data_IF_798044037155
#
_entry.id   IF_798044037155
#
_cell.length_a   1.000
_cell.length_b   1.000
_cell.length_c   1.000
_cell.angle_alpha   90.00
_cell.angle_beta   90.00
_cell.angle_gamma   90.00
#
_symmetry.space_group_name_H-M   'P 1'
#
loop_
_entity.id
_entity.type
_entity.pdbx_description
1 polymer ?
#
# COMPACT_ATOMS: atom_id res chain seq x y z
N UNK A 1 -9.79 12.12 30.63
CA UNK A 1 -9.41 11.88 29.51
C UNK A 1 -8.40 11.24 28.96
N UNK A 2 -8.87 9.93 28.05
CA UNK A 2 -8.13 9.46 27.06
C UNK A 2 -7.56 10.17 26.24
N UNK A 3 -6.11 9.79 25.48
CA UNK A 3 -5.59 10.23 24.32
C UNK A 3 -6.45 9.46 23.11
N UNK A 4 -6.67 10.18 21.96
CA UNK A 4 -7.03 9.20 20.83
C UNK A 4 -5.58 8.85 20.10
N UNK A 5 -5.75 7.71 20.42
CA UNK A 5 -4.23 6.86 19.59
C UNK A 5 -4.67 7.02 18.05
N UNK A 6 -3.83 7.48 17.44
CA UNK A 6 -3.91 7.07 15.90
C UNK A 6 -4.27 5.93 15.24
N UNK A 7 -5.32 5.52 14.59
CA UNK A 7 -5.22 4.45 14.34
C UNK A 7 -4.32 3.94 12.83
N UNK A 8 -4.10 2.79 12.11
CA UNK A 8 -4.05 2.44 11.40
C UNK A 8 -3.92 3.67 10.22
N UNK A 9 -5.02 3.27 10.08
CA UNK A 9 -5.39 4.18 8.48
C UNK A 9 -5.57 5.45 8.48
N UNK A 10 -5.17 6.37 10.11
CA UNK A 10 -4.46 7.52 10.15
C UNK A 10 -3.26 7.66 10.08
N UNK A 11 -2.69 6.55 10.52
CA UNK A 11 -1.30 6.16 10.19
C UNK A 11 -0.95 6.96 9.06
N UNK A 12 -1.28 5.80 8.43
CA UNK A 12 -1.34 5.21 6.91
C UNK A 12 -1.44 6.44 5.78
N UNK A 13 -2.43 7.15 6.22
CA UNK A 13 -2.78 8.51 5.65
C UNK A 13 -1.96 9.75 5.40
N UNK A 14 -0.97 9.41 6.77
CA UNK A 14 -0.42 10.61 7.03
C UNK A 14 1.00 10.61 6.43
N UNK A 15 1.16 9.20 5.72
CA UNK A 15 2.75 8.69 5.66
C UNK A 15 2.52 8.55 3.75
N UNK A 16 1.46 8.68 3.01
CA UNK A 16 1.28 8.86 2.07
C UNK A 16 1.16 10.21 1.87
N UNK A 17 0.80 11.46 2.67
CA UNK A 17 1.03 12.85 2.41
C UNK A 17 2.24 13.41 2.91
N UNK A 18 3.06 12.18 2.98
CA UNK A 18 4.54 13.02 3.43
C UNK A 18 5.34 12.71 2.11
N UNK A 19 4.58 11.61 1.28
CA UNK A 19 5.23 11.05 0.06
C UNK A 19 4.83 12.15 -1.02
N UNK A 20 4.05 13.44 -0.72
CA UNK A 20 3.20 13.88 -1.76
C UNK A 20 5.07 14.67 -2.50
N UNK A 21 5.77 15.35 -1.90
CA UNK A 21 6.67 15.84 -2.96
C UNK A 21 7.43 14.97 -3.48
N UNK A 22 7.74 13.80 -3.33
CA UNK A 22 8.13 12.41 -4.04
C UNK A 22 7.21 12.36 -5.33
N UNK A 23 6.11 12.22 -5.47
CA UNK A 23 4.61 11.64 -6.10
C UNK A 23 4.74 12.85 -7.10
N UNK A 24 5.28 14.50 -6.89
CA UNK A 24 5.12 15.12 -7.35
C UNK A 24 5.88 15.19 -8.70
N UNK A 25 7.43 14.26 -8.25
CA UNK A 25 8.36 14.56 -9.64
C UNK A 25 8.70 13.17 -10.34
N UNK A 26 7.69 12.19 -10.23
CA UNK A 26 7.51 11.08 -10.56
C UNK A 26 6.51 11.07 -11.96
N UNK A 27 7.36 10.73 -12.93
CA UNK A 27 6.16 10.32 -14.22
C UNK A 27 4.77 10.07 -13.91
N UNK A 28 3.95 10.50 -14.85
CA UNK A 28 2.10 9.94 -14.68
C UNK A 28 1.86 8.88 -14.48
N UNK A 29 3.04 8.03 -15.32
CA UNK A 29 2.32 6.75 -15.25
C UNK A 29 2.80 5.92 -13.51
N UNK A 30 3.78 6.86 -13.37
CA UNK A 30 4.46 6.37 -12.02
C UNK A 30 3.52 6.97 -10.45
N UNK A 31 2.94 7.95 -10.67
CA UNK A 31 2.02 8.14 -10.02
C UNK A 31 0.81 7.50 -9.86
N UNK A 32 0.62 7.05 -11.03
CA UNK A 32 -0.89 6.44 -10.95
C UNK A 32 -0.51 5.04 -10.44
N UNK A 33 0.52 4.54 -10.67
CA UNK A 33 1.07 3.51 -10.13
C UNK A 33 1.38 3.25 -8.40
N UNK A 34 1.52 4.18 -8.08
CA UNK A 34 2.18 4.55 -6.24
C UNK A 34 0.73 4.62 -5.64
N UNK A 35 -0.62 5.68 -6.25
CA UNK A 35 -1.76 5.72 -6.60
C UNK A 35 -2.12 4.22 -5.80
N UNK A 36 -2.20 3.47 -7.18
CA UNK A 36 -2.44 2.03 -6.95
C UNK A 36 -2.54 1.30 -5.22
N UNK A 37 -0.78 1.51 -5.26
CA UNK A 37 -0.35 0.64 -4.27
C UNK A 37 -1.04 1.14 -3.05
N UNK A 38 -1.12 2.35 -2.90
CA UNK A 38 -1.67 3.25 -1.62
C UNK A 38 -3.20 2.69 -1.69
N UNK A 39 -3.91 2.16 -2.26
CA UNK A 39 -5.14 1.84 -1.96
C UNK A 39 -5.07 0.17 -2.32
N UNK A 40 -4.21 -0.40 -2.93
CA UNK A 40 -4.02 -1.81 -2.26
C UNK A 40 -3.59 -2.12 -0.66
N UNK A 41 -2.39 -0.83 -0.02
CA UNK A 41 -2.77 -0.81 1.23
C UNK A 41 -3.77 -0.77 1.98
N UNK A 42 -4.65 0.06 1.57
CA UNK A 42 -6.21 0.78 2.48
C UNK A 42 -7.11 -0.49 2.49
N UNK A 43 -7.07 -1.10 1.28
CA UNK A 43 -7.69 -2.42 1.24
C UNK A 43 -7.46 -3.80 2.00
N UNK A 44 -5.92 -3.41 2.63
CA UNK A 44 -5.53 -4.39 3.24
C UNK A 44 -4.93 -4.00 4.82
N UNK A 45 -5.99 -3.18 5.32
CA UNK A 45 -6.09 -2.45 6.64
C UNK A 45 -6.14 -3.16 7.97
N UNK A 46 -6.80 -4.27 7.79
CA UNK A 46 -7.21 -5.23 9.11
C UNK A 46 -6.05 -6.10 9.20
N UNK A 47 -5.26 -6.71 8.01
CA UNK A 47 -4.19 -7.52 7.74
C UNK A 47 -2.90 -6.44 8.64
N UNK A 48 -2.58 -5.41 8.11
CA UNK A 48 -1.81 -4.15 8.37
C UNK A 48 -1.66 -4.20 9.64
N UNK A 49 -2.81 -4.09 10.51
CA UNK A 49 -3.01 -3.80 12.07
C UNK A 49 -2.92 -4.63 12.84
N UNK A 50 -2.92 -6.00 12.44
CA UNK A 50 -2.19 -6.53 13.24
C UNK A 50 -0.98 -7.28 13.58
N UNK A 51 0.04 -5.80 12.95
CA UNK A 51 1.28 -6.24 13.51
C UNK A 51 1.75 -4.89 14.49
N UNK A 52 2.47 -5.17 15.51
CA UNK A 52 3.06 -4.56 16.22
C UNK A 52 3.95 -2.99 15.75
N UNK A 53 3.27 -1.76 15.69
CA UNK A 53 3.53 -0.70 15.40
C UNK A 53 4.66 -0.18 16.00
N UNK A 54 5.60 -0.16 15.79
CA UNK A 54 6.36 0.68 15.96
C UNK A 54 7.14 1.44 14.31
N UNK A 55 6.80 0.69 13.70
CA UNK A 55 6.81 1.88 12.31
C UNK A 55 6.08 1.23 11.21
N UNK A 56 5.01 1.90 11.28
CA UNK A 56 3.96 1.75 9.88
C UNK A 56 4.41 1.67 8.37
N UNK A 57 5.82 1.98 8.07
CA UNK A 57 6.50 1.23 7.04
C UNK A 57 6.47 -0.50 6.38
N UNK A 58 7.03 -0.83 7.56
CA UNK A 58 6.76 -2.65 7.03
C UNK A 58 5.61 -2.88 6.59
N UNK A 59 4.36 -2.59 7.25
CA UNK A 59 2.99 -3.29 7.04
C UNK A 59 2.86 -2.92 5.78
N UNK A 60 2.89 -1.41 5.44
CA UNK A 60 2.93 -0.96 3.99
C UNK A 60 3.61 -1.36 2.86
N UNK A 61 4.93 -1.63 3.04
CA UNK A 61 5.70 -2.07 1.86
C UNK A 61 5.32 -3.78 2.27
N UNK A 62 5.30 -4.79 2.72
CA UNK A 62 4.17 -6.03 2.57
C UNK A 62 2.90 -5.84 2.07
N UNK A 63 2.04 -5.16 2.31
CA UNK A 63 1.04 -5.01 1.75
C UNK A 63 1.36 -4.60 -0.16
N UNK A 64 1.97 -3.90 -0.26
CA UNK A 64 2.10 -3.56 -1.61
C UNK A 64 2.73 -4.67 -2.45
N UNK A 65 3.84 -5.31 -1.19
CA UNK A 65 4.65 -6.76 -2.25
C UNK A 65 3.35 -7.63 -2.53
N UNK A 66 2.75 -7.80 -1.26
CA UNK A 66 1.58 -8.82 -1.34
C UNK A 66 0.76 -8.94 -3.21
N UNK A 67 0.31 -7.29 -3.01
CA UNK A 67 -0.56 -6.78 -4.14
C UNK A 67 0.44 -6.78 -5.73
N UNK A 68 1.54 -6.73 -5.35
CA UNK A 68 2.23 -6.71 -6.81
C UNK A 68 2.29 -8.05 -7.32
N UNK A 69 2.74 -9.00 -5.86
CA UNK A 69 2.85 -10.64 -6.37
C UNK A 69 1.50 -10.96 -6.96
N UNK A 70 0.40 -10.83 -6.43
CA UNK A 70 -0.95 -11.50 -6.26
C UNK A 70 -1.31 -11.07 -8.01
N UNK A 71 -1.39 -9.61 -8.57
CA UNK A 71 -1.47 -9.36 -9.35
C UNK A 71 -0.59 -9.77 -10.94
N UNK A 72 0.73 -10.11 -10.59
CA UNK A 72 1.36 -10.59 -11.20
C UNK A 72 1.26 -12.34 -11.39
N UNK A 73 0.82 -13.19 -10.21
CA UNK A 73 0.42 -14.08 -10.09
C UNK A 73 -0.86 -14.69 -11.06
N UNK A 74 -1.84 -13.16 -10.87
CA UNK A 74 -2.75 -13.80 -12.00
C UNK A 74 -2.56 -13.48 -13.75
N UNK A 75 -1.66 -12.34 -13.86
CA UNK A 75 -1.31 -11.92 -15.64
C UNK A 75 -0.60 -13.48 -15.76
N UNK A 76 0.03 -14.29 -14.95
CA UNK A 76 1.00 -15.50 -15.27
C UNK A 76 0.06 -16.32 -15.51
N UNK A 77 -0.91 -16.98 -14.87
CA UNK A 77 -2.21 -17.87 -14.88
C UNK A 77 -2.88 -17.28 -16.11
N UNK A 78 -3.05 -16.18 -16.39
CA UNK A 78 -4.10 -15.67 -17.95
C UNK A 78 -3.53 -16.38 -19.32
N UNK A 79 -1.91 -16.03 -18.72
CA UNK A 79 -1.36 -16.53 -19.72
C UNK A 79 -0.90 -17.39 -20.54
N UNK A 80 -0.87 -18.73 -19.13
CA UNK A 80 -0.57 -19.89 -19.16
C UNK A 80 -1.95 -20.74 -19.76
N UNK A 81 -3.46 -20.15 -19.29
CA UNK A 81 -4.90 -20.59 -20.31
C UNK A 81 -4.80 -19.66 -21.42
N UNK A 82 -4.02 -18.96 -21.78
CA UNK A 82 -4.09 -19.02 -23.71
C UNK A 82 -3.30 -19.58 -24.39
N UNK A 83 -1.95 -20.27 -24.00
CA UNK A 83 -1.87 -21.29 -25.02
C UNK A 83 -2.56 -22.50 -25.66
#
# INVERSE_FOLDING_TARGET
MGRTVPTWRNRLERRIEYWRDFKRVLRPVERDSLEDLASAVRRRSSACGMLPLSDEFEPIVLAMLIDIDTRLSSLEAGNEDND
#
